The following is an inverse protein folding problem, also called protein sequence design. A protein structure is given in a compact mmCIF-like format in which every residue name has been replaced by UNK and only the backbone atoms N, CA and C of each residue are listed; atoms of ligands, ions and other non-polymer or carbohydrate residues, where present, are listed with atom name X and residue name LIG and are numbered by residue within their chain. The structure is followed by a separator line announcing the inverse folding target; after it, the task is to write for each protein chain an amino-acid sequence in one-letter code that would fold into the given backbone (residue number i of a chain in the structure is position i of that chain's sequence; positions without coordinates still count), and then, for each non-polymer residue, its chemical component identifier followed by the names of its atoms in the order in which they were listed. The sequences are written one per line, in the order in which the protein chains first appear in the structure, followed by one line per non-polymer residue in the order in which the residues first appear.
data_IF_470531452582
#
_entry.id   IF_470531452582
#
_cell.length_a   1.000
_cell.length_b   1.000
_cell.length_c   1.000
_cell.angle_alpha   90.00
_cell.angle_beta   90.00
_cell.angle_gamma   90.00
#
_symmetry.space_group_name_H-M   'P 1'
#
loop_
_entity.id
_entity.type
_entity.pdbx_description
1 polymer ?
#
# COMPACT_ATOMS: atom_id res chain seq x y z
N UNK A 1 53.53 83.74 -8.04
CA UNK A 1 53.04 82.50 -7.48
C UNK A 1 51.85 82.22 -7.19
N UNK A 2 51.51 81.16 -8.25
CA UNK A 2 50.08 80.19 -8.92
C UNK A 2 49.51 79.29 -7.52
N UNK A 3 48.59 79.47 -6.79
CA UNK A 3 48.40 78.23 -5.94
C UNK A 3 47.77 77.31 -7.10
N UNK A 4 47.80 75.78 -7.09
CA UNK A 4 47.20 74.73 -7.05
C UNK A 4 46.12 74.09 -5.87
N UNK A 5 45.05 74.21 -6.63
CA UNK A 5 43.80 74.17 -6.07
C UNK A 5 43.73 72.20 -6.60
N UNK A 6 43.94 71.30 -5.20
CA UNK A 6 43.50 70.45 -4.85
C UNK A 6 42.28 69.63 -5.26
N UNK A 7 41.63 68.99 -6.44
CA UNK A 7 40.14 68.69 -6.56
C UNK A 7 40.14 66.98 -5.80
N UNK A 8 39.12 67.45 -5.14
CA UNK A 8 38.96 65.50 -4.12
C UNK A 8 37.86 64.80 -4.86
N UNK A 9 38.15 64.23 -5.77
CA UNK A 9 37.49 62.91 -6.41
C UNK A 9 36.64 62.11 -5.20
N UNK A 10 35.49 62.11 -4.96
CA UNK A 10 35.11 61.02 -4.08
C UNK A 10 34.06 60.15 -4.61
N UNK A 11 34.47 59.13 -5.11
CA UNK A 11 34.17 57.68 -5.16
C UNK A 11 33.13 57.27 -4.29
N UNK A 12 32.14 57.05 -5.50
CA UNK A 12 30.71 56.22 -4.89
C UNK A 12 30.76 55.28 -5.10
N UNK A 13 30.95 53.71 -4.01
CA UNK A 13 30.92 52.33 -4.13
C UNK A 13 29.45 52.29 -4.36
N UNK A 14 28.96 52.12 -5.36
CA UNK A 14 27.92 51.20 -5.65
C UNK A 14 28.00 49.78 -4.96
N UNK A 15 26.95 49.22 -4.13
CA UNK A 15 27.00 48.27 -3.24
C UNK A 15 26.28 47.18 -3.92
N UNK A 16 26.48 46.52 -5.06
CA UNK A 16 25.00 45.72 -5.64
C UNK A 16 24.97 44.87 -4.38
N UNK A 17 23.84 44.48 -4.08
CA UNK A 17 23.57 43.63 -2.90
C UNK A 17 23.05 42.68 -3.90
N UNK A 18 23.59 41.06 -3.61
CA UNK A 18 23.11 40.38 -4.20
C UNK A 18 22.07 39.39 -3.52
N UNK A 19 20.32 39.68 -3.91
CA UNK A 19 19.55 39.02 -3.06
C UNK A 19 19.48 37.67 -3.52
N UNK A 20 19.80 36.93 -2.47
CA UNK A 20 19.83 35.53 -2.71
C UNK A 20 18.64 34.45 -2.04
N UNK A 21 17.53 34.93 -3.22
CA UNK A 21 16.22 34.17 -3.04
C UNK A 21 17.08 32.44 -2.26
N UNK A 22 16.81 32.04 -1.48
CA UNK A 22 17.01 30.65 -1.18
C UNK A 22 15.56 30.26 -1.12
N UNK A 23 15.19 29.49 -2.39
CA UNK A 23 14.31 28.68 -2.78
C UNK A 23 14.60 27.47 -1.23
N UNK A 24 13.13 27.80 -0.58
CA UNK A 24 13.05 26.51 0.49
C UNK A 24 12.45 25.00 -0.68
N UNK A 25 13.07 24.38 -0.89
CA UNK A 25 12.84 23.45 -1.36
C UNK A 25 11.93 22.25 -0.14
N UNK A 26 10.94 22.58 -0.17
CA UNK A 26 10.09 21.50 1.19
C UNK A 26 9.78 20.27 0.29
N UNK A 27 11.25 19.48 0.73
CA UNK A 27 11.11 18.08 0.26
C UNK A 27 9.87 17.46 1.18
N UNK A 28 8.63 17.44 0.48
CA UNK A 28 7.85 16.17 1.30
C UNK A 28 8.49 15.30 1.35
N UNK A 29 8.70 14.99 2.57
CA UNK A 29 9.13 13.74 2.66
C UNK A 29 7.92 12.59 2.94
N UNK A 30 7.75 11.87 1.68
CA UNK A 30 6.75 11.15 1.75
C UNK A 30 6.23 10.09 3.19
N UNK A 31 5.89 10.66 3.80
CA UNK A 31 5.35 9.74 5.43
C UNK A 31 5.03 8.48 4.57
N UNK A 32 5.89 7.22 4.86
CA UNK A 32 5.61 5.90 4.61
C UNK A 32 4.68 5.11 4.98
N UNK A 33 3.18 5.02 5.00
CA UNK A 33 2.48 4.31 5.96
C UNK A 33 3.25 3.30 5.69
N UNK A 34 2.54 1.93 6.95
CA UNK A 34 3.17 0.60 6.79
C UNK A 34 2.28 -0.24 7.47
N UNK A 35 1.55 -1.38 6.54
CA UNK A 35 0.56 -2.21 7.13
C UNK A 35 0.41 -3.46 6.59
N UNK A 36 -0.43 -4.43 7.20
CA UNK A 36 -0.65 -5.81 6.83
C UNK A 36 -1.85 -6.51 7.48
N UNK A 37 -2.43 -7.55 6.69
CA UNK A 37 -3.90 -8.04 7.37
C UNK A 37 -3.29 -9.34 7.46
N UNK A 38 -3.65 -9.34 9.19
CA UNK A 38 -3.09 -10.62 9.65
C UNK A 38 -4.90 -11.82 10.07
N UNK A 39 -5.80 -10.91 9.99
CA UNK A 39 -7.38 -11.65 9.59
C UNK A 39 -7.93 -11.07 8.40
N UNK A 40 -8.04 -11.80 7.85
CA UNK A 40 -7.81 -13.12 7.19
C UNK A 40 -5.98 -13.16 7.48
N UNK A 41 -4.85 -14.17 7.60
CA UNK A 41 -3.82 -14.06 7.11
C UNK A 41 -3.50 -13.87 5.81
N UNK A 42 -2.57 -13.46 5.90
CA UNK A 42 -2.12 -12.01 4.15
C UNK A 42 -0.90 -13.26 3.91
N UNK A 43 -0.65 -13.53 2.79
CA UNK A 43 0.18 -13.80 2.08
C UNK A 43 1.81 -13.44 2.66
N UNK A 44 2.06 -12.07 2.51
CA UNK A 44 2.90 -11.31 3.36
C UNK A 44 3.22 -11.98 4.93
N UNK A 45 2.35 -11.93 5.60
CA UNK A 45 1.97 -12.54 6.76
C UNK A 45 2.55 -13.71 7.25
N UNK A 46 1.80 -14.44 6.42
CA UNK A 46 2.59 -15.97 6.27
C UNK A 46 4.00 -15.97 5.64
N UNK A 47 4.54 -15.36 4.92
CA UNK A 47 6.02 -15.27 4.88
C UNK A 47 6.72 -14.79 6.32
N UNK A 48 6.15 -13.75 7.10
CA UNK A 48 6.85 -13.29 7.93
C UNK A 48 6.98 -13.97 9.16
N UNK A 49 5.52 -14.92 9.56
CA UNK A 49 6.02 -15.49 10.78
C UNK A 49 6.22 -17.45 10.29
N UNK A 50 6.69 -17.61 9.20
CA UNK A 50 7.83 -18.91 8.65
C UNK A 50 6.74 -19.95 8.33
N UNK A 51 5.56 -19.45 8.56
CA UNK A 51 4.50 -20.11 7.47
C UNK A 51 4.94 -20.71 6.39
N UNK A 52 5.00 -19.94 5.92
CA UNK A 52 5.82 -20.02 4.14
C UNK A 52 7.34 -19.86 4.28
N UNK A 53 8.04 -20.22 3.96
CA UNK A 53 9.68 -19.74 3.98
C UNK A 53 9.55 -19.45 2.00
N UNK A 54 11.09 -19.27 2.37
CA UNK A 54 11.65 -18.12 0.80
C UNK A 54 10.81 -17.47 0.14
N UNK A 55 10.59 -16.53 0.93
CA UNK A 55 9.46 -15.35 0.37
C UNK A 55 10.22 -14.50 -0.33
N UNK A 56 11.49 -14.24 0.15
CA UNK A 56 12.33 -12.86 -0.06
C UNK A 56 12.54 -12.06 0.66
N UNK A 57 12.19 -10.70 0.57
CA UNK A 57 12.40 -9.87 1.33
C UNK A 57 11.27 -9.15 2.24
N UNK A 58 9.64 -10.08 1.70
CA UNK A 58 8.85 -9.71 2.16
C UNK A 58 8.74 -10.21 3.75
N UNK A 59 9.90 -11.36 4.08
CA UNK A 59 9.56 -12.02 5.05
C UNK A 59 10.12 -11.30 6.28
N UNK A 60 10.47 -9.83 6.19
CA UNK A 60 11.40 -9.43 7.09
C UNK A 60 10.53 -7.91 7.12
N UNK A 61 9.75 -7.38 6.13
CA UNK A 61 9.30 -6.25 5.99
C UNK A 61 7.82 -6.88 5.50
N UNK A 62 6.96 -7.09 6.01
CA UNK A 62 5.35 -7.57 5.79
C UNK A 62 4.62 -6.48 5.40
N UNK A 63 5.05 -5.33 6.12
CA UNK A 63 4.25 -4.06 5.91
C UNK A 63 4.19 -3.22 5.01
N UNK A 64 5.53 -3.75 4.17
CA UNK A 64 5.77 -2.76 2.85
C UNK A 64 5.46 -3.10 1.92
N UNK A 65 4.21 -3.89 1.71
CA UNK A 65 3.21 -3.82 0.11
C UNK A 65 2.76 -2.70 0.52
N UNK A 66 3.13 -1.89 -0.31
CA UNK A 66 2.80 -0.56 -0.76
C UNK A 66 2.81 -0.54 -2.45
N UNK A 67 1.63 0.62 -2.85
CA UNK A 67 1.46 0.31 -4.50
C UNK A 67 0.28 1.46 -4.46
N UNK A 68 0.46 2.04 -6.00
CA UNK A 68 -0.13 3.20 -6.83
C UNK A 68 -2.08 2.98 -6.13
N UNK A 69 -2.64 4.04 -5.59
CA UNK A 69 -4.25 4.22 -5.17
C UNK A 69 -4.90 3.86 -6.26
N UNK A 70 -6.36 3.69 -5.74
CA UNK A 70 -7.33 3.69 -6.88
C UNK A 70 -7.65 2.50 -7.60
N UNK A 71 -7.41 1.45 -6.72
CA UNK A 71 -7.82 0.09 -7.55
C UNK A 71 -9.59 -0.12 -7.66
N UNK A 72 -10.01 -0.87 -8.38
CA UNK A 72 -9.70 -1.58 -9.13
C UNK A 72 -9.52 -0.99 -10.49
N UNK A 73 -9.79 0.67 -10.76
CA UNK A 73 -9.81 1.53 -12.20
C UNK A 73 -8.32 1.58 -12.23
N UNK A 74 -7.90 1.85 -11.46
CA UNK A 74 -6.06 2.07 -11.53
C UNK A 74 -5.59 1.04 -10.61
N UNK A 75 -4.38 1.72 -10.04
CA UNK A 75 -3.59 1.00 -8.77
C UNK A 75 -2.28 -0.24 -9.21
N UNK A 76 -1.84 -1.52 -8.97
CA UNK A 76 -0.92 -2.37 -9.72
C UNK A 76 -1.51 -2.78 -10.94
N UNK A 77 -0.39 -2.90 -11.32
CA UNK A 77 -1.19 -3.77 -13.00
C UNK A 77 -1.64 -5.45 -12.77
N UNK A 78 -2.12 -6.23 -13.37
CA UNK A 78 -2.51 -7.42 -13.32
C UNK A 78 -1.84 -8.24 -13.55
N UNK A 79 -1.61 -9.47 -12.47
CA UNK A 79 -0.39 -10.32 -12.22
C UNK A 79 0.32 -9.40 -11.06
N UNK A 80 -0.15 -8.20 -10.89
CA UNK A 80 0.85 -7.98 -9.84
C UNK A 80 0.16 -7.10 -8.51
N UNK A 81 -0.95 -7.51 -7.89
CA UNK A 81 -1.76 -6.85 -7.58
C UNK A 81 -1.29 -7.03 -6.10
N UNK A 82 -0.88 -8.70 -5.63
CA UNK A 82 -0.58 -8.84 -4.49
C UNK A 82 0.61 -8.69 -4.01
N UNK A 83 1.75 -8.07 -4.80
CA UNK A 83 2.66 -6.85 -4.59
C UNK A 83 2.63 -5.82 -4.50
N UNK A 84 1.34 -5.29 -4.48
CA UNK A 84 1.32 -3.81 -4.75
C UNK A 84 1.82 -2.98 -6.25
N UNK A 85 2.10 -4.04 -7.06
CA UNK A 85 3.30 -3.59 -8.13
C UNK A 85 4.62 -3.77 -7.78
N UNK A 86 5.07 -4.16 -6.84
CA UNK A 86 6.69 -3.81 -6.20
C UNK A 86 7.24 -4.80 -6.58
N UNK A 87 8.08 -4.95 -7.37
CA UNK A 87 9.02 -5.97 -8.20
C UNK A 87 9.86 -7.21 -6.93
N UNK A 88 10.32 -6.59 -5.59
CA UNK A 88 11.35 -6.98 -4.58
C UNK A 88 10.01 -8.18 -3.63
N UNK A 89 8.88 -7.86 -4.36
CA UNK A 89 7.59 -8.67 -3.03
C UNK A 89 7.31 -9.63 -4.44
N UNK A 90 7.64 -9.98 -5.72
CA UNK A 90 6.76 -10.53 -6.73
C UNK A 90 6.38 -12.07 -6.14
N UNK A 91 7.21 -12.69 -5.16
CA UNK A 91 6.56 -13.98 -5.02
C UNK A 91 5.43 -14.02 -4.19
N UNK A 92 4.97 -12.69 -3.68
CA UNK A 92 3.45 -12.62 -2.81
C UNK A 92 1.80 -13.16 -4.08
N UNK A 93 2.56 -12.81 -6.01
CA UNK A 93 1.73 -12.94 -7.00
C UNK A 93 1.40 -13.88 -7.39
N UNK A 94 2.59 -14.40 -7.18
CA UNK A 94 2.61 -16.18 -7.84
C UNK A 94 1.19 -17.00 -7.23
N UNK A 95 0.84 -18.26 -8.26
CA UNK A 95 -0.25 -18.44 -8.02
C UNK A 95 -0.27 -20.15 -6.87
N UNK A 96 1.41 -20.02 -6.92
CA UNK A 96 1.82 -21.26 -5.66
C UNK A 96 2.56 -20.42 -4.96
N UNK A 97 2.43 -21.06 -3.50
CA UNK A 97 3.52 -20.47 -2.70
C UNK A 97 5.08 -20.73 -3.17
N UNK A 98 6.15 -19.94 -2.34
CA UNK A 98 7.58 -19.94 -2.71
C UNK A 98 7.79 -21.57 -2.08
N UNK A 99 8.46 -22.32 -3.17
CA UNK A 99 8.93 -23.90 -2.85
C UNK A 99 7.55 -24.83 -3.28
N UNK A 100 6.38 -24.16 -3.92
CA UNK A 100 5.44 -24.88 -4.30
C UNK A 100 4.44 -25.04 -3.64
N UNK A 101 3.80 -25.53 -4.35
CA UNK A 101 1.90 -25.85 -3.64
C UNK A 101 1.20 -24.88 -3.53
N UNK A 102 0.33 -24.54 -3.15
CA UNK A 102 -0.71 -23.86 -2.65
C UNK A 102 -0.21 -23.16 -1.70
N UNK A 103 -1.29 -22.10 -1.18
CA UNK A 103 -1.03 -21.12 -0.60
C UNK A 103 -1.98 -21.30 0.50
N UNK A 104 -1.88 -21.54 1.66
CA UNK A 104 -1.78 -21.44 2.95
C UNK A 104 -3.42 -20.89 3.12
N UNK A 105 -4.75 -21.35 3.46
CA UNK A 105 -5.89 -20.90 3.56
C UNK A 105 -5.84 -20.24 4.95
N UNK A 106 -6.90 -19.34 4.55
CA UNK A 106 -8.07 -19.56 5.86
C UNK A 106 -9.60 -19.86 6.08
N UNK A 107 -9.87 -20.85 6.51
CA UNK A 107 -11.15 -21.28 6.99
C UNK A 107 -11.96 -19.93 6.55
N UNK A 108 -13.12 -19.43 5.84
CA UNK A 108 -14.45 -18.59 6.39
C UNK A 108 -15.30 -18.92 5.49
N UNK A 109 -17.04 -18.36 6.55
CA UNK A 109 -17.78 -19.12 6.26
C UNK A 109 -18.34 -18.09 5.24
N UNK A 110 -19.32 -18.19 4.00
CA UNK A 110 -19.79 -17.50 3.27
C UNK A 110 -20.94 -17.08 3.86
N UNK A 111 -21.65 -15.62 3.63
CA UNK A 111 -22.66 -15.30 4.06
C UNK A 111 -22.78 -14.82 5.25
N UNK A 112 -21.95 -15.35 6.10
CA UNK A 112 -21.42 -14.55 7.80
C UNK A 112 -20.84 -13.41 7.96
N UNK A 113 -20.68 -13.06 9.20
CA UNK A 113 -19.86 -11.94 9.16
C UNK A 113 -18.18 -12.26 9.63
N UNK A 114 -17.18 -11.64 9.21
CA UNK A 114 -16.23 -12.01 9.47
C UNK A 114 -15.37 -10.79 10.14
N UNK A 115 -14.18 -11.15 10.87
CA UNK A 115 -13.75 -9.94 11.33
C UNK A 115 -12.03 -9.63 10.71
N UNK A 116 -12.41 -8.61 9.60
CA UNK A 116 -11.00 -8.16 9.18
C UNK A 116 -10.18 -7.51 10.03
N UNK A 117 -8.50 -8.34 10.35
CA UNK A 117 -7.68 -7.17 11.28
C UNK A 117 -6.59 -6.73 10.42
N UNK A 118 -6.20 -5.63 10.42
CA UNK A 118 -5.12 -4.53 9.83
C UNK A 118 -4.13 -4.43 11.32
N UNK A 119 -2.80 -4.66 10.81
CA UNK A 119 -1.61 -4.09 11.84
C UNK A 119 -0.66 -3.51 11.22
N UNK A 120 -0.49 -2.74 11.70
CA UNK A 120 0.16 -0.98 11.62
C UNK A 120 1.27 -0.62 12.31
N UNK A 121 2.48 -0.38 11.65
CA UNK A 121 3.83 -0.24 11.79
C UNK A 121 4.20 1.39 11.74
N UNK A 122 3.10 1.90 10.66
CA UNK A 122 3.10 3.31 10.97
C UNK A 122 1.89 3.97 10.36
N UNK A 123 1.27 4.46 11.08
CA UNK A 123 -0.02 4.48 10.68
C UNK A 123 -0.25 6.07 9.79
N UNK A 124 -1.29 6.24 9.24
CA UNK A 124 -1.41 7.28 8.21
C UNK A 124 -3.33 7.99 8.07
N UNK A 125 -3.02 8.87 7.59
CA UNK A 125 -4.22 9.77 6.96
C UNK A 125 -4.82 8.76 5.91
N UNK A 126 -6.09 8.19 6.55
CA UNK A 126 -6.70 7.19 6.06
C UNK A 126 -8.20 7.94 5.11
N UNK A 127 -8.03 7.45 4.07
CA UNK A 127 -9.50 7.56 2.85
C UNK A 127 -10.34 6.30 3.51
N UNK A 128 -10.03 4.91 3.11
CA UNK A 128 -11.08 4.04 3.31
C UNK A 128 -10.01 2.56 3.42
N UNK A 129 -10.84 1.49 3.79
CA UNK A 129 -10.45 0.55 3.64
C UNK A 129 -11.40 -0.65 2.55
N UNK A 130 -10.87 -1.30 1.15
CA UNK A 130 -11.52 -1.74 0.86
C UNK A 130 -11.12 -3.43 0.42
N UNK A 131 -12.75 -4.61 0.57
CA UNK A 131 -12.13 -5.48 0.59
C UNK A 131 -12.87 -6.25 -0.65
N UNK A 132 -11.64 -6.74 -1.52
CA UNK A 132 -12.29 -7.89 -2.90
C UNK A 132 -12.23 -9.04 -2.80
N UNK A 133 -12.66 -9.79 -3.86
CA UNK A 133 -13.24 -11.15 -3.69
C UNK A 133 -12.88 -11.76 -4.86
N UNK A 134 -12.14 -12.87 -5.38
CA UNK A 134 -12.10 -13.63 -6.72
C UNK A 134 -13.78 -14.06 -6.54
N UNK A 135 -14.26 -14.13 -8.35
CA UNK A 135 -15.52 -14.55 -8.40
C UNK A 135 -15.18 -15.49 -8.43
N UNK A 136 -16.65 -16.75 -8.52
CA UNK A 136 -17.12 -17.99 -8.81
C UNK A 136 -15.78 -17.87 -10.28
N UNK A 137 -15.62 -19.55 -9.81
CA UNK A 137 -14.94 -20.18 -11.35
C UNK A 137 -13.70 -19.48 -11.86
N UNK A 138 -13.21 -18.67 -10.82
CA UNK A 138 -11.99 -17.72 -11.28
C UNK A 138 -10.51 -18.99 -11.18
N UNK A 139 -9.41 -18.05 -12.48
CA UNK A 139 -8.72 -18.90 -12.35
C UNK A 139 -7.14 -19.14 -11.42
N UNK A 140 -7.22 -20.52 -11.25
CA UNK A 140 -6.00 -20.41 -9.99
C UNK A 140 -4.60 -20.51 -10.45
N UNK A 141 -4.54 -21.03 -11.60
CA UNK A 141 -3.23 -21.06 -11.74
C UNK A 141 -2.17 -20.01 -12.74
N UNK A 142 -2.63 -19.07 -12.22
CA UNK A 142 -1.98 -18.12 -12.60
C UNK A 142 -2.03 -16.68 -11.81
N UNK A 143 -1.08 -15.57 -12.11
CA UNK A 143 -1.34 -14.60 -10.81
C UNK A 143 -2.56 -13.80 -11.24
N UNK A 144 -3.05 -13.21 -9.94
CA UNK A 144 -4.39 -12.90 -9.84
C UNK A 144 -4.57 -11.36 -10.87
N UNK A 145 -5.77 -11.27 -11.48
CA UNK A 145 -6.24 -10.07 -12.86
C UNK A 145 -7.30 -10.06 -12.20
N UNK A 146 -7.37 -8.84 -12.60
CA UNK A 146 -8.71 -7.88 -12.40
C UNK A 146 -10.13 -8.71 -12.70
N UNK A 147 -9.85 -9.54 -13.65
CA UNK A 147 -10.68 -10.31 -14.20
C UNK A 147 -11.02 -11.50 -13.48
N UNK A 148 -10.22 -12.26 -12.22
CA UNK A 148 -10.15 -12.69 -11.40
C UNK A 148 -11.41 -12.26 -10.66
N UNK A 149 -11.29 -11.11 -10.17
CA UNK A 149 -11.92 -10.75 -8.76
C UNK A 149 -13.41 -10.11 -9.31
N UNK A 150 -14.18 -10.04 -8.20
CA UNK A 150 -15.51 -8.86 -8.29
C UNK A 150 -14.94 -7.64 -8.06
N UNK A 151 -15.30 -6.91 -9.12
CA UNK A 151 -14.29 -5.40 -8.80
C UNK A 151 -15.20 -4.28 -8.26
N UNK A 152 -16.41 -4.70 -7.42
CA UNK A 152 -17.05 -3.84 -6.45
C UNK A 152 -16.64 -4.62 -5.31
N UNK A 153 -16.27 -3.95 -4.33
CA UNK A 153 -15.71 -4.13 -2.77
C UNK A 153 -16.77 -4.74 -2.46
N UNK A 154 -17.04 -6.53 -1.78
CA UNK A 154 -18.00 -6.60 -1.37
C UNK A 154 -17.90 -6.27 0.16
N UNK A 155 -17.18 -4.98 0.99
CA UNK A 155 -17.25 -4.56 2.26
C UNK A 155 -16.34 -3.22 1.77
N UNK A 156 -16.69 -2.17 2.17
CA UNK A 156 -16.06 -0.76 2.40
C UNK A 156 -16.15 -0.23 3.82
N UNK A 157 -15.61 0.24 4.46
CA UNK A 157 -15.17 1.12 5.40
C UNK A 157 -14.15 2.44 4.98
N UNK A 158 -15.13 3.63 5.16
CA UNK A 158 -14.82 5.16 5.47
C UNK A 158 -13.90 5.36 6.41
N UNK A 159 -13.30 5.79 6.19
CA UNK A 159 -11.95 6.62 7.18
C UNK A 159 -11.87 8.45 7.42
N UNK A 160 -12.03 8.69 6.40
CA UNK A 160 -12.59 10.01 6.29
C UNK A 160 -10.93 11.24 6.63
N UNK A 161 -9.92 10.49 5.76
CA UNK A 161 -8.90 11.04 6.42
C UNK A 161 -8.30 10.90 8.23
N UNK A 162 -8.80 10.06 8.74
CA UNK A 162 -8.54 9.56 10.26
C UNK A 162 -7.17 8.94 10.49
N UNK A 163 -6.13 8.83 11.09
CA UNK A 163 -5.27 7.51 11.74
C UNK A 163 -5.88 6.44 12.15
N UNK A 164 -5.39 5.00 11.51
CA UNK A 164 -5.94 4.19 12.98
C UNK A 164 -5.29 3.81 13.81
N UNK A 165 -5.46 3.36 14.63
CA UNK A 165 -4.90 2.34 15.35
C UNK A 165 -3.77 1.39 15.16
N UNK A 166 -2.68 1.52 15.96
CA UNK A 166 -1.40 0.58 15.53
C UNK A 166 -2.22 -1.32 15.38
N UNK A 167 -3.84 -1.70 15.72
CA UNK A 167 -4.12 -2.38 15.59
C UNK A 167 -5.80 -2.26 15.09
N UNK A 168 -6.07 -2.09 14.35
CA UNK A 168 -7.65 -2.10 13.87
C UNK A 168 -8.19 -3.43 12.78
N UNK A 169 -10.10 -3.28 13.58
CA UNK A 169 -10.94 -4.84 13.40
C UNK A 169 -12.00 -3.85 12.60
N UNK A 170 -12.17 -4.54 12.18
CA UNK A 170 -13.61 -4.42 10.58
C UNK A 170 -14.42 -5.38 10.57
N UNK A 171 -15.59 -5.42 11.42
CA UNK A 171 -15.97 -6.55 10.83
C UNK A 171 -17.58 -6.24 9.46
N UNK A 172 -17.40 -7.45 8.90
CA UNK A 172 -18.29 -7.05 7.66
C UNK A 172 -19.00 -8.23 7.11
N UNK A 173 -19.68 -8.26 6.39
CA UNK A 173 -20.57 -9.74 5.96
C UNK A 173 -19.57 -10.20 4.69
N UNK A 174 -19.35 -11.20 4.58
CA UNK A 174 -18.88 -12.28 3.35
C UNK A 174 -19.75 -12.17 2.40
N UNK A 175 -19.09 -12.54 1.47
CA UNK A 175 -20.04 -12.78 -0.04
C UNK A 175 -20.36 -13.91 0.28
N UNK A 176 -22.02 -14.25 -0.19
CA UNK A 176 -22.66 -15.64 0.14
C UNK A 176 -22.47 -16.34 -1.19
N UNK A 177 -22.65 -17.44 -1.37
CA UNK A 177 -22.36 -18.84 -3.00
C UNK A 177 -21.00 -18.67 -3.55
N UNK A 178 -20.27 -18.72 -2.87
CA UNK A 178 -18.21 -18.71 -3.13
C UNK A 178 -18.57 -20.02 -2.24
N UNK A 179 -17.22 -20.84 -2.93
CA UNK A 179 -16.94 -22.30 -2.64
C UNK A 179 -15.95 -23.12 -2.76
N UNK A 180 -14.83 -23.01 -1.91
CA UNK A 180 -13.20 -23.60 -2.47
C UNK A 180 -12.43 -22.72 -1.97
N UNK A 181 -11.43 -22.36 -2.99
CA UNK A 181 -10.70 -21.49 -2.82
C UNK A 181 -10.70 -20.29 -3.89
N UNK A 182 -10.44 -18.88 -2.44
CA UNK A 182 -10.92 -17.79 -3.23
C UNK A 182 -10.06 -16.73 -3.00
N UNK A 183 -9.50 -15.67 -3.07
CA UNK A 183 -8.48 -15.01 -2.59
C UNK A 183 -9.50 -13.34 -2.22
N UNK A 184 -9.24 -12.69 -0.57
CA UNK A 184 -9.58 -11.85 -0.62
C UNK A 184 -8.25 -10.78 -1.07
N UNK A 185 -8.55 -9.50 -1.39
CA UNK A 185 -7.77 -8.70 -1.55
C UNK A 185 -8.27 -7.20 -0.91
N UNK A 186 -7.50 -6.90 -0.16
CA UNK A 186 -7.82 -5.77 1.59
C UNK A 186 -6.96 -4.50 0.65
N UNK A 187 -7.36 -3.82 0.38
CA UNK A 187 -6.75 -2.63 0.00
C UNK A 187 -6.88 -1.23 1.37
N UNK A 188 -5.63 -0.82 1.50
CA UNK A 188 -5.89 0.27 2.43
C UNK A 188 -5.61 1.72 1.64
N UNK A 189 -6.23 2.22 1.58
CA UNK A 189 -6.04 3.80 0.75
C UNK A 189 -5.44 5.14 1.64
N UNK A 190 -4.61 5.45 1.20
CA UNK A 190 -4.13 6.39 1.92
C UNK A 190 -4.63 8.16 1.71
N UNK A 191 -5.14 8.63 2.36
CA UNK A 191 -5.64 9.83 1.99
C UNK A 191 -4.88 11.35 1.50
N UNK A 192 -3.40 11.34 2.44
CA UNK A 192 -2.28 12.07 1.76
C UNK A 192 -1.49 11.80 0.97
N UNK A 193 -1.37 10.80 0.25
CA UNK A 193 -0.13 10.29 -0.46
C UNK A 193 -1.10 9.62 -1.70
N UNK A 194 -0.14 9.60 -3.02
CA UNK A 194 -0.93 8.31 -4.16
C UNK A 194 -0.91 7.12 -3.97
N UNK A 195 -0.53 6.74 -2.84
CA UNK A 195 -0.28 5.40 -2.39
C UNK A 195 -1.82 4.91 -2.10
N UNK A 196 -1.37 3.37 -1.78
CA UNK A 196 -2.53 1.65 -0.96
C UNK A 196 -1.67 0.72 -0.31
N UNK A 197 -1.80 0.25 0.45
CA UNK A 197 -1.51 -0.88 0.55
C UNK A 197 -2.38 -1.97 0.17
N UNK A 198 -1.73 -3.32 -0.05
CA UNK A 198 -2.14 -3.89 -0.74
C UNK A 198 -2.05 -5.56 0.09
N UNK A 199 -2.70 -6.26 0.73
CA UNK A 199 -2.87 -7.47 1.05
C UNK A 199 -3.96 -8.70 0.37
N UNK A 200 -3.41 -9.19 0.34
CA UNK A 200 -3.66 -10.33 -0.46
C UNK A 200 -4.19 -11.95 1.00
N UNK A 201 -4.81 -12.57 0.97
CA UNK A 201 -5.17 -13.23 1.68
C UNK A 201 -6.19 -14.72 0.60
N UNK A 202 -5.42 -15.86 1.15
CA UNK A 202 -6.12 -17.34 0.55
C UNK A 202 -7.06 -17.81 1.30
N UNK A 203 -7.89 -17.94 1.08
CA UNK A 203 -9.04 -17.99 2.18
C UNK A 203 -9.72 -19.31 1.02
N UNK A 204 -10.58 -20.11 2.11
CA UNK A 204 -11.47 -21.46 1.87
C UNK A 204 -12.51 -21.48 2.06
N UNK A 205 -13.62 -20.87 1.36
CA UNK A 205 -15.60 -21.06 1.76
C UNK A 205 -15.92 -21.99 1.87
#
# INVERSE_FOLDING_TARGET
MRKLTRSRTKWYAAGVGLATTGALVLSSGGASGHGYTDLPVSRQKLCQNGTVTNCGDIQWEPQSVEGPKGFPGSGPADGQICSGGNSRFNQLNASTKPGGGAWPTTRVTGGQNYTFRWQFTAMHATTDFKYYVTRAGWNQNHALARSDLNLTPFFTVPYNGQRPPSTLSHTGRLPSGLSGHHVIVAVWTIADTTNAFYACSDVTF
#
